data_IF_757448052252
#
_entry.id   IF_757448052252
#
_cell.length_a   1.000
_cell.length_b   1.000
_cell.length_c   1.000
_cell.angle_alpha   90.00
_cell.angle_beta   90.00
_cell.angle_gamma   90.00
#
_symmetry.space_group_name_H-M   'P 1'
#
loop_
_entity.id
_entity.type
_entity.pdbx_description
1 polymer ?
#
# COMPACT_ATOMS: atom_id res chain seq x y z
N UNK A 1 7.86 16.80 -1.02
CA UNK A 1 8.88 15.54 -0.89
C UNK A 1 8.11 14.13 -0.85
N UNK A 2 8.47 13.24 -1.18
CA UNK A 2 8.08 11.67 -1.69
C UNK A 2 8.73 10.65 -0.40
N UNK A 3 7.84 10.41 0.38
CA UNK A 3 8.47 9.50 1.87
C UNK A 3 7.84 8.00 1.40
N UNK A 4 8.40 6.67 1.68
CA UNK A 4 7.79 5.70 1.54
C UNK A 4 6.53 5.84 3.19
N UNK A 5 5.26 5.04 2.94
CA UNK A 5 4.24 5.24 3.80
C UNK A 5 3.90 4.09 4.37
N UNK A 6 3.37 2.59 3.18
CA UNK A 6 2.76 1.48 3.86
C UNK A 6 3.09 1.02 2.87
N UNK A 7 2.83 -0.50 2.90
CA UNK A 7 2.56 -1.51 1.48
C UNK A 7 0.95 -2.09 2.13
N UNK A 8 0.57 -2.82 0.42
CA UNK A 8 -0.53 -3.48 0.57
C UNK A 8 -0.23 -4.71 0.41
N UNK A 9 -0.54 -6.23 0.82
CA UNK A 9 -1.11 -7.15 0.35
C UNK A 9 -2.75 -7.03 0.10
N UNK A 10 -2.79 -7.57 -1.06
CA UNK A 10 -4.56 -7.53 -1.60
C UNK A 10 -5.01 -9.01 -0.88
N UNK A 11 -5.94 -9.09 -1.04
CA UNK A 11 -6.65 -10.52 -0.50
C UNK A 11 -8.07 -10.68 -1.21
N UNK A 12 -9.11 -11.90 -2.22
CA UNK A 12 -10.05 -11.59 -2.17
C UNK A 12 -11.29 -11.76 -0.79
N UNK A 13 -10.63 -12.18 0.60
CA UNK A 13 -11.36 -12.25 1.87
C UNK A 13 -10.17 -11.97 2.75
N UNK A 14 -10.77 -11.22 3.12
CA UNK A 14 -9.95 -10.44 4.57
C UNK A 14 -9.62 -10.82 5.67
N UNK A 15 -10.42 -12.10 5.93
CA UNK A 15 -9.92 -13.39 6.90
C UNK A 15 -8.50 -13.87 6.43
N UNK A 16 -8.95 -14.56 5.34
CA UNK A 16 -8.20 -14.99 4.54
C UNK A 16 -6.85 -14.56 4.82
N UNK A 17 -6.69 -13.38 4.14
CA UNK A 17 -5.76 -12.53 3.97
C UNK A 17 -4.83 -12.03 5.11
N UNK A 18 -5.64 -11.62 6.31
CA UNK A 18 -4.91 -12.32 7.32
C UNK A 18 -4.49 -13.47 7.64
N UNK A 19 -5.01 -14.28 8.41
CA UNK A 19 -4.35 -15.47 8.46
C UNK A 19 -2.99 -15.93 7.73
N UNK A 20 -3.26 -15.61 6.57
CA UNK A 20 -2.32 -15.72 5.74
C UNK A 20 -0.99 -14.87 6.42
N UNK A 21 -1.09 -13.53 6.12
CA UNK A 21 -0.23 -12.39 6.35
C UNK A 21 0.29 -12.71 8.23
N UNK A 22 -0.46 -12.85 8.92
CA UNK A 22 0.03 -13.67 10.26
C UNK A 22 0.91 -14.99 10.45
N UNK A 23 0.65 -16.18 9.56
CA UNK A 23 1.32 -17.08 9.51
C UNK A 23 2.43 -16.95 8.78
N UNK A 24 2.56 -15.97 7.77
CA UNK A 24 3.93 -15.68 6.70
C UNK A 24 5.13 -14.67 7.75
N UNK A 25 4.46 -13.93 8.86
CA UNK A 25 5.24 -12.84 9.49
C UNK A 25 5.10 -13.63 11.21
N UNK A 26 4.71 -14.61 11.42
CA UNK A 26 4.41 -14.99 12.72
C UNK A 26 3.94 -13.75 13.76
N UNK A 27 3.29 -12.92 13.02
CA UNK A 27 2.52 -12.20 14.26
C UNK A 27 1.40 -11.38 14.35
N UNK A 28 0.37 -11.28 14.97
CA UNK A 28 -0.76 -10.92 15.26
C UNK A 28 -0.75 -9.92 14.34
N UNK A 29 -1.96 -9.52 13.35
CA UNK A 29 -2.75 -8.14 12.96
C UNK A 29 -3.14 -7.66 13.79
N UNK A 30 -3.34 -6.27 13.98
CA UNK A 30 -4.22 -5.13 14.85
C UNK A 30 -5.67 -5.08 13.69
N UNK A 31 -6.67 -4.76 14.84
CA UNK A 31 -8.13 -4.03 13.69
C UNK A 31 -7.54 -2.93 12.89
N UNK A 32 -8.07 -2.98 11.85
CA UNK A 32 -8.02 -1.75 10.72
C UNK A 32 -9.32 -1.02 10.48
N UNK A 33 -9.79 -0.78 9.72
CA UNK A 33 -10.86 -0.64 9.17
C UNK A 33 -11.86 -0.43 8.01
N UNK A 34 -12.88 0.25 7.51
CA UNK A 34 -13.63 0.14 6.50
C UNK A 34 -13.08 1.61 6.09
N UNK A 35 -13.54 1.30 4.44
CA UNK A 35 -13.35 2.25 3.38
C UNK A 35 -14.72 2.70 2.89
N UNK A 36 -15.41 3.83 3.02
CA UNK A 36 -16.82 3.09 2.83
C UNK A 36 -17.20 3.93 1.45
N UNK A 37 -15.66 4.72 0.99
CA UNK A 37 -15.72 5.50 -0.37
C UNK A 37 -15.66 4.34 -1.65
N UNK A 38 -14.75 3.07 -1.16
CA UNK A 38 -14.27 2.26 -1.81
C UNK A 38 -14.62 0.65 -1.70
N UNK A 39 -15.38 0.82 -0.69
CA UNK A 39 -15.79 -0.83 -0.41
C UNK A 39 -15.31 -1.70 -0.32
N UNK A 40 -14.55 -1.36 0.60
CA UNK A 40 -13.07 -2.14 1.02
C UNK A 40 -12.87 -2.26 2.46
N UNK A 41 -12.22 -3.00 2.99
CA UNK A 41 -12.17 -3.19 4.63
C UNK A 41 -10.40 -3.76 4.50
N UNK A 42 -9.58 -3.62 5.44
CA UNK A 42 -8.50 -3.82 6.22
C UNK A 42 -8.15 -4.20 7.46
N UNK A 43 -6.72 -5.01 7.84
CA UNK A 43 -6.14 -5.44 8.42
C UNK A 43 -4.97 -4.72 8.76
N UNK A 44 -4.00 -4.32 10.06
CA UNK A 44 -3.22 -3.40 10.11
C UNK A 44 -2.08 -4.09 10.82
N UNK A 45 -0.42 -3.95 10.68
CA UNK A 45 0.72 -4.31 11.15
C UNK A 45 1.69 -3.13 10.97
N UNK A 46 2.28 -3.10 12.63
CA UNK A 46 3.24 -1.82 12.90
C UNK A 46 4.25 -2.19 12.02
N UNK A 47 5.18 -1.21 11.35
CA UNK A 47 6.35 -1.55 10.70
C UNK A 47 7.58 -0.53 11.04
N UNK A 48 7.30 0.15 12.21
CA UNK A 48 8.02 1.60 12.85
C UNK A 48 7.58 2.47 12.31
N UNK A 49 8.70 3.14 11.69
CA UNK A 49 7.93 4.03 10.56
C UNK A 49 6.72 4.11 9.61
N UNK A 50 6.15 3.06 9.24
CA UNK A 50 5.35 2.29 8.17
C UNK A 50 4.87 1.49 8.89
N UNK A 51 3.64 1.15 8.29
CA UNK A 51 2.85 0.01 8.34
C UNK A 51 3.02 -0.80 6.95
N UNK A 52 1.80 -2.03 7.60
CA UNK A 52 1.55 -3.03 6.57
C UNK A 52 0.13 -3.39 6.36
N UNK A 53 -0.65 -3.28 5.68
CA UNK A 53 -1.75 -3.35 5.10
C UNK A 53 -2.41 -4.98 4.36
N UNK A 54 -3.46 -5.20 4.92
CA UNK A 54 -3.94 -6.41 4.22
C UNK A 54 -5.08 -6.11 3.89
N UNK A 55 -5.91 -5.75 3.00
CA UNK A 55 -7.28 -5.11 2.08
C UNK A 55 -7.44 -6.34 1.14
N UNK A 56 -9.11 -6.19 1.36
CA UNK A 56 -9.92 -6.79 0.74
C UNK A 56 -10.89 -6.01 0.39
N UNK A 57 -12.22 -6.26 -0.82
CA UNK A 57 -13.34 -5.98 -0.90
C UNK A 57 -14.22 -6.37 0.41
N UNK A 58 -15.02 -5.41 0.79
CA UNK A 58 -16.13 -5.44 1.81
C UNK A 58 -17.06 -5.99 1.02
N UNK A 59 -17.51 -7.55 1.21
CA UNK A 59 -19.37 -7.73 0.91
C UNK A 59 -20.20 -7.36 1.63
N UNK A 60 -20.00 -6.84 2.73
CA UNK A 60 -21.36 -6.24 3.65
C UNK A 60 -21.44 -4.47 2.87
N UNK A 61 -20.27 -4.21 2.03
CA UNK A 61 -20.27 -3.20 1.69
C UNK A 61 -21.14 -2.81 0.36
N UNK A 62 -21.59 -1.54 0.07
CA UNK A 62 -22.38 -1.67 -1.97
C UNK A 62 -21.13 -1.48 -2.73
N UNK A 63 -21.61 -2.12 -3.63
CA UNK A 63 -20.37 -1.74 -5.05
C UNK A 63 -20.47 -0.23 -5.02
N UNK A 64 -19.42 0.02 -5.14
CA UNK A 64 -19.08 1.45 -5.41
C UNK A 64 -19.49 2.01 -6.78
N UNK A 65 -19.53 3.03 -7.38
CA UNK A 65 -19.94 3.66 -8.79
C UNK A 65 -18.95 3.50 -9.53
N UNK A 66 -17.69 3.33 -8.99
CA UNK A 66 -16.67 3.38 -9.92
C UNK A 66 -15.38 2.20 -9.24
N UNK A 67 -13.99 2.01 -10.30
CA UNK A 67 -13.44 0.96 -10.20
C UNK A 67 -12.60 1.39 -8.98
N UNK A 68 -12.11 0.19 -7.79
CA UNK A 68 -11.76 0.17 -6.46
C UNK A 68 -9.89 0.27 -6.83
N UNK A 69 -9.50 0.71 -6.39
CA UNK A 69 -7.91 1.35 -6.13
C UNK A 69 -7.80 -0.41 -5.97
N UNK A 70 -6.14 -0.01 -6.18
CA UNK A 70 -5.26 -1.41 -6.49
C UNK A 70 -5.73 -1.99 -7.41
N UNK A 71 -6.71 -2.42 -8.46
CA UNK A 71 -6.91 -3.25 -9.19
C UNK A 71 -7.90 -4.48 -8.59
N UNK A 72 -8.69 -3.94 -7.20
CA UNK A 72 -8.86 -5.06 -6.46
C UNK A 72 -10.08 -5.73 -6.52
N UNK A 73 -11.05 -4.84 -8.05
CA UNK A 73 -12.10 -5.60 -8.89
C UNK A 73 -11.79 -7.04 -9.66
N UNK A 74 -10.61 -6.91 -10.38
CA UNK A 74 -9.60 -8.20 -10.96
C UNK A 74 -8.85 -8.84 -9.83
N UNK A 75 -8.72 -8.25 -8.82
CA UNK A 75 -8.00 -9.34 -8.16
C UNK A 75 -8.53 -10.46 -7.90
N UNK A 76 -7.78 -11.58 -8.58
CA UNK A 76 -7.42 -13.52 -7.84
C UNK A 76 -6.39 -13.72 -7.19
N UNK A 77 -6.99 -14.79 -6.83
CA UNK A 77 -5.85 -16.19 -6.60
C UNK A 77 -5.60 -16.03 -4.79
N UNK A 78 -4.29 -16.44 -4.61
CA UNK A 78 -4.17 -16.07 -3.10
C UNK A 78 -3.48 -14.71 -3.09
N UNK A 79 -3.63 -14.29 -1.69
CA UNK A 79 -2.87 -13.29 -1.00
C UNK A 79 -1.48 -12.89 -1.18
N UNK A 80 -1.13 -11.99 -1.47
CA UNK A 80 0.39 -11.48 -1.92
C UNK A 80 0.60 -10.14 -2.09
N UNK A 81 1.76 -9.15 -2.16
CA UNK A 81 1.98 -7.80 -1.86
C UNK A 81 1.75 -7.59 -3.45
N UNK A 82 0.76 -6.96 -3.69
CA UNK A 82 0.17 -5.77 -4.59
C UNK A 82 0.69 -4.23 -4.82
N UNK A 83 0.77 -4.02 -3.75
CA UNK A 83 0.91 -2.42 -3.91
C UNK A 83 1.97 -1.63 -2.79
N UNK A 84 2.56 -1.08 -3.01
CA UNK A 84 3.08 0.32 -2.01
C UNK A 84 2.94 1.74 -2.12
N UNK A 85 2.99 2.05 -1.20
CA UNK A 85 2.21 3.70 -1.15
C UNK A 85 3.45 4.76 -0.71
N UNK A 86 3.48 6.03 -1.92
CA UNK A 86 4.08 7.16 -0.67
C UNK A 86 3.30 8.07 -0.52
N UNK A 87 4.05 8.74 0.44
CA UNK A 87 3.59 10.27 1.07
C UNK A 87 4.06 11.04 0.48
N UNK A 88 3.47 11.90 0.57
CA UNK A 88 4.02 14.05 0.27
C UNK A 88 2.94 14.79 0.97
N UNK A 89 3.80 15.90 1.15
CA UNK A 89 2.82 17.12 1.97
C UNK A 89 1.91 17.84 0.94
N UNK A 90 1.81 17.75 -0.59
CA UNK A 90 1.13 18.37 -1.28
C UNK A 90 0.64 17.44 -2.49
N UNK A 91 -0.21 17.15 -1.95
CA UNK A 91 -0.83 15.96 -3.19
C UNK A 91 -1.00 16.78 -4.62
N UNK A 92 -1.84 17.78 -4.80
CA UNK A 92 -1.58 18.34 -6.29
C UNK A 92 -0.70 18.66 -6.52
N UNK A 93 0.65 18.92 -6.18
CA UNK A 93 2.02 19.26 -6.32
C UNK A 93 2.54 17.64 -6.65
N UNK A 94 2.54 16.95 -6.08
CA UNK A 94 2.37 15.35 -6.63
C UNK A 94 2.45 14.99 -7.38
N UNK A 95 0.55 15.05 -7.73
CA UNK A 95 0.24 14.73 -8.98
C UNK A 95 0.85 15.27 -10.37
N UNK A 96 1.26 16.60 -10.43
CA UNK A 96 1.61 17.08 -11.33
C UNK A 96 3.33 16.02 -11.40
N UNK A 97 3.89 15.59 -10.81
CA UNK A 97 5.28 15.23 -10.80
C UNK A 97 5.16 14.02 -11.17
N UNK A 98 3.65 13.22 -10.71
CA UNK A 98 3.53 11.76 -10.98
C UNK A 98 2.11 11.80 -11.77
N UNK A 99 2.60 11.64 -13.03
CA UNK A 99 1.23 11.42 -14.04
C UNK A 99 0.76 10.38 -14.09
N UNK A 100 -0.54 10.01 -14.48
CA UNK A 100 -1.20 8.98 -14.14
C UNK A 100 -1.18 8.04 -13.11
N UNK A 101 -0.95 8.53 -11.61
CA UNK A 101 -0.97 8.68 -10.53
C UNK A 101 -2.91 8.51 -10.22
N UNK A 102 -3.20 9.50 -10.83
CA UNK A 102 -5.20 9.21 -10.54
C UNK A 102 -5.42 10.83 -10.24
N UNK A 103 -6.49 10.92 -9.58
CA UNK A 103 -7.24 12.66 -9.12
C UNK A 103 -7.31 12.31 -7.74
N UNK A 104 -7.08 13.21 -7.22
CA UNK A 104 -6.97 13.48 -5.26
C UNK A 104 -8.76 13.71 -4.74
N UNK A 105 -8.67 12.48 -4.01
CA UNK A 105 -9.77 11.84 -3.77
C UNK A 105 -9.71 11.76 -1.74
N UNK A 106 -10.43 12.85 -1.17
CA UNK A 106 -10.31 12.89 0.30
C UNK A 106 -11.09 11.94 1.14
N UNK A 107 -10.65 11.32 1.91
CA UNK A 107 -10.90 9.81 2.55
C UNK A 107 -11.07 10.27 4.22
N UNK A 108 -11.19 9.72 4.83
CA UNK A 108 -11.62 9.51 6.18
C UNK A 108 -12.02 8.73 6.89
N UNK A 109 -11.35 8.13 7.65
CA UNK A 109 -11.93 6.59 8.92
C UNK A 109 -11.09 6.62 10.18
N UNK A 110 -12.29 7.18 11.18
CA UNK A 110 -12.27 7.40 12.48
C UNK A 110 -12.08 9.48 12.18
N UNK A 111 -11.07 9.40 13.34
CA UNK A 111 -9.97 10.94 13.41
C UNK A 111 -8.84 11.07 12.04
N UNK A 112 -8.40 9.76 11.35
CA UNK A 112 -7.73 9.82 10.20
C UNK A 112 -8.01 10.59 9.27
N UNK A 113 -7.70 11.44 8.33
CA UNK A 113 -8.17 12.34 7.22
C UNK A 113 -6.57 12.39 6.26
N UNK A 114 -6.89 11.57 5.07
CA UNK A 114 -5.86 11.95 4.45
C UNK A 114 -6.77 12.17 2.94
N UNK A 115 -5.80 12.75 1.62
CA UNK A 115 -5.72 13.04 0.27
C UNK A 115 -5.58 11.61 -0.34
N UNK A 116 -5.97 11.16 -1.39
CA UNK A 116 -5.30 10.17 -2.04
C UNK A 116 -5.70 9.98 -3.45
N UNK A 117 -4.36 9.76 -4.61
CA UNK A 117 -5.17 9.93 -5.86
C UNK A 117 -5.50 8.58 -6.16
N UNK A 118 -6.26 8.31 -7.09
CA UNK A 118 -7.19 7.13 -7.52
C UNK A 118 -7.33 7.18 -8.83
N UNK A 119 -6.35 6.19 -9.61
CA UNK A 119 -6.96 6.52 -11.23
C UNK A 119 -8.43 6.15 -11.40
N UNK A 120 -8.64 6.27 -12.57
CA UNK A 120 -10.36 6.34 -12.65
C UNK A 120 -10.51 4.76 -13.32
N UNK A 121 -9.54 4.04 -13.71
CA UNK A 121 -9.51 2.50 -14.21
C UNK A 121 -9.23 1.65 -12.80
N UNK A 122 -8.78 2.47 -11.88
CA UNK A 122 -8.52 1.28 -10.57
C UNK A 122 -7.03 1.32 -10.41
N UNK A 123 -6.06 1.12 -11.48
CA UNK A 123 -5.20 0.43 -11.57
C UNK A 123 -3.78 1.90 -12.05
N UNK A 124 -2.86 1.40 -11.03
CA UNK A 124 -1.51 1.93 -10.99
C UNK A 124 -0.88 1.83 -12.45
N UNK A 125 -0.29 2.95 -12.84
CA UNK A 125 1.07 2.89 -14.14
C UNK A 125 2.12 1.74 -13.83
N UNK A 126 2.65 1.36 -14.80
CA UNK A 126 3.41 0.47 -15.37
C UNK A 126 3.08 -0.77 -14.54
N UNK A 127 1.90 -1.26 -15.06
CA UNK A 127 1.49 -2.43 -14.81
C UNK A 127 1.28 -2.60 -13.59
N UNK A 128 0.61 -1.66 -12.28
CA UNK A 128 0.96 -1.92 -11.16
C UNK A 128 2.03 -1.68 -10.41
N UNK A 129 3.39 -1.39 -10.98
CA UNK A 129 4.53 -0.94 -10.17
C UNK A 129 4.58 0.17 -10.01
N UNK A 130 4.08 1.01 -10.11
CA UNK A 130 3.69 2.76 -9.46
C UNK A 130 3.42 2.33 -8.46
N UNK A 131 4.09 3.41 -7.44
CA UNK A 131 3.14 3.34 -6.30
C UNK A 131 2.00 4.40 -5.87
N UNK A 132 1.24 3.81 -4.90
CA UNK A 132 -0.16 4.62 -4.91
C UNK A 132 0.34 6.23 -4.26
N UNK A 133 -0.37 7.20 -4.33
CA UNK A 133 -0.12 8.22 -3.80
C UNK A 133 -1.05 8.96 -2.78
N UNK A 134 -0.24 9.19 -1.85
CA UNK A 134 -1.53 10.24 -0.66
C UNK A 134 -0.93 11.03 0.18
N UNK A 135 -1.85 11.97 0.71
CA UNK A 135 -1.68 13.02 1.44
C UNK A 135 -2.12 13.17 2.63
N UNK A 136 -1.43 12.81 4.10
CA UNK A 136 -1.96 12.90 5.20
C UNK A 136 -2.50 13.86 5.45
N UNK A 137 -3.51 14.28 6.06
CA UNK A 137 -4.08 15.49 6.82
C UNK A 137 -4.03 15.66 8.71
N UNK A 138 -2.97 16.57 9.15
CA UNK A 138 -2.78 16.60 10.51
C UNK A 138 -1.88 15.56 10.81
N UNK A 139 -1.40 15.67 12.08
CA UNK A 139 -0.96 14.41 12.80
C UNK A 139 -1.16 12.63 13.02
N UNK A 140 -2.47 12.89 13.06
CA UNK A 140 -3.10 11.58 12.99
C UNK A 140 -2.69 10.31 11.91
N UNK A 141 -1.86 9.57 12.34
CA UNK A 141 -1.41 8.13 11.39
C UNK A 141 -1.54 7.00 12.18
N UNK A 142 -1.82 6.19 11.32
CA UNK A 142 -1.66 4.30 11.92
C UNK A 142 -0.55 4.28 12.98
N UNK A 143 0.36 3.89 11.67
CA UNK A 143 1.79 3.87 12.47
C UNK A 143 2.09 4.19 13.62
N UNK A 144 1.42 5.13 14.66
CA UNK A 144 1.74 6.19 15.23
C UNK A 144 1.07 5.47 16.50
N UNK A 145 0.03 4.76 15.94
CA UNK A 145 -0.82 4.36 17.37
C UNK A 145 -1.29 2.40 17.20
N UNK A 146 -0.57 1.73 16.33
CA UNK A 146 -0.65 0.26 16.45
C UNK A 146 0.38 -0.21 16.92
N UNK A 147 0.00 -1.14 17.71
CA UNK A 147 1.08 -1.93 18.65
C UNK A 147 2.12 -2.28 17.85
N UNK A 148 3.15 -1.91 18.43
CA UNK A 148 5.00 -2.78 17.41
C UNK A 148 5.06 -3.69 18.47
N UNK A 149 4.96 -4.64 17.32
CA UNK A 149 5.67 -6.34 16.98
C UNK A 149 6.69 -6.49 16.78
N UNK A 150 7.79 -5.26 17.15
CA UNK A 150 8.85 -5.15 16.55
C UNK A 150 9.70 -6.08 14.88
N UNK A 151 8.27 -6.32 14.25
CA UNK A 151 8.17 -6.03 12.27
C UNK A 151 9.16 -5.06 12.22
N UNK A 152 10.04 -4.99 11.23
CA UNK A 152 10.57 -3.87 10.27
C UNK A 152 10.80 -4.45 8.99
N UNK A 153 10.56 -3.42 7.77
CA UNK A 153 10.71 -3.61 6.47
C UNK A 153 12.22 -3.49 6.41
N UNK A 154 13.35 -4.28 5.93
CA UNK A 154 14.61 -3.87 5.70
C UNK A 154 14.82 -3.73 4.17
N UNK A 155 14.04 -4.22 3.19
CA UNK A 155 14.05 -4.53 1.65
C UNK A 155 12.40 -4.46 1.15
N UNK A 156 12.33 -3.49 0.02
CA UNK A 156 11.16 -3.32 -0.67
C UNK A 156 11.91 -3.37 -2.25
N UNK A 157 12.04 -4.55 -2.93
CA UNK A 157 12.47 -4.49 -3.95
C UNK A 157 11.35 -4.68 -5.57
N UNK A 158 11.28 -3.66 -6.63
CA UNK A 158 10.10 -3.62 -7.69
C UNK A 158 10.87 -4.03 -8.52
N UNK A 159 10.55 -5.00 -9.27
CA UNK A 159 10.55 -5.52 -10.77
C UNK A 159 9.98 -5.07 -11.74
N UNK A 160 10.48 -4.38 -12.77
CA UNK A 160 9.06 -4.08 -13.98
C UNK A 160 10.05 -3.58 -14.96
N UNK A 161 9.57 -4.11 -16.29
CA UNK A 161 10.34 -3.68 -17.70
C UNK A 161 10.30 -2.13 -17.60
N UNK A 162 9.70 -1.61 -17.18
CA UNK A 162 9.73 0.28 -17.47
C UNK A 162 10.54 0.79 -16.24
N UNK A 163 11.60 0.34 -15.36
CA UNK A 163 12.43 0.68 -14.29
C UNK A 163 13.08 1.60 -14.36
N UNK A 164 13.60 2.16 -15.26
CA UNK A 164 14.13 3.23 -15.89
C UNK A 164 13.28 4.80 -15.62
N UNK A 165 12.22 4.66 -16.72
CA UNK A 165 11.16 5.55 -16.23
C UNK A 165 10.74 5.88 -15.15
N UNK A 166 10.31 4.34 -14.06
CA UNK A 166 9.89 4.58 -13.01
C UNK A 166 10.43 5.07 -12.09
N UNK A 167 11.78 4.91 -12.21
CA UNK A 167 12.92 5.44 -11.20
C UNK A 167 13.98 6.99 -11.61
N UNK A 168 13.07 7.55 -12.70
CA UNK A 168 13.22 9.02 -13.39
C UNK A 168 12.26 9.78 -12.51
N UNK A 169 11.08 8.86 -12.71
CA UNK A 169 9.43 9.46 -12.15
C UNK A 169 9.54 10.16 -10.58
N UNK A 170 10.57 8.57 -9.55
CA UNK A 170 11.00 8.87 -8.43
C UNK A 170 11.76 9.28 -7.81
N UNK A 171 12.65 10.11 -8.55
CA UNK A 171 13.68 10.62 -8.18
C UNK A 171 13.95 11.45 -6.69
N UNK A 172 12.97 11.84 -6.55
CA UNK A 172 12.77 12.51 -5.32
C UNK A 172 12.44 11.68 -3.79
N UNK A 173 12.32 10.40 -3.97
CA UNK A 173 11.88 9.49 -2.81
C UNK A 173 13.71 8.92 -2.24
N UNK A 174 14.26 8.94 -1.87
CA UNK A 174 15.50 8.69 -1.12
C UNK A 174 15.12 7.29 -0.15
N UNK A 175 14.21 6.44 -0.14
CA UNK A 175 14.14 5.44 0.67
C UNK A 175 15.51 4.90 0.78
N UNK A 176 16.26 4.22 1.73
CA UNK A 176 17.76 3.09 1.53
C UNK A 176 16.64 1.39 1.23
N UNK A 177 15.87 1.47 1.30
CA UNK A 177 14.92 0.23 1.79
C UNK A 177 14.66 -0.11 0.08
N UNK A 178 14.28 0.91 -0.93
CA UNK A 178 13.66 0.89 -1.74
C UNK A 178 14.99 0.44 -2.74
N UNK A 179 14.75 -0.61 -3.72
CA UNK A 179 15.08 -0.93 -4.87
C UNK A 179 14.22 -1.44 -6.02
N UNK A 180 14.60 -0.39 -7.13
CA UNK A 180 13.75 -0.62 -8.56
C UNK A 180 15.08 -1.13 -9.81
N UNK A 181 14.64 -2.48 -9.94
CA UNK A 181 15.56 -3.36 -11.00
C UNK A 181 14.83 -3.60 -12.50
N UNK A 182 15.08 -3.78 -13.73
CA UNK A 182 14.85 -4.09 -14.71
C UNK A 182 14.00 -5.26 -14.49
N UNK A 183 12.99 -5.97 -14.91
CA UNK A 183 13.02 -7.46 -15.05
C UNK A 183 10.94 -7.40 -15.23
N UNK A 184 10.47 -8.90 -15.23
CA UNK A 184 8.94 -9.04 -15.00
C UNK A 184 8.48 -8.51 -13.65
N UNK A 185 7.24 -7.73 -14.04
CA UNK A 185 6.54 -6.50 -12.78
C UNK A 185 6.53 -8.13 -11.51
N UNK A 186 7.20 -7.78 -10.49
CA UNK A 186 6.80 -8.29 -9.62
C UNK A 186 7.22 -7.24 -8.22
N UNK A 187 6.44 -7.27 -6.80
CA UNK A 187 6.57 -6.53 -5.80
C UNK A 187 7.38 -8.12 -4.50
N UNK A 188 8.29 -7.32 -4.22
CA UNK A 188 9.04 -8.58 -3.07
C UNK A 188 9.12 -7.11 -1.77
N UNK A 189 9.04 -7.92 -0.34
CA UNK A 189 9.10 -6.81 0.61
C UNK A 189 9.83 -7.90 1.68
N UNK A 190 10.58 -7.48 2.19
CA UNK A 190 11.58 -8.24 3.13
C UNK A 190 11.56 -7.19 4.51
N UNK A 191 11.48 -8.93 6.01
CA UNK A 191 11.32 -8.25 7.00
C UNK A 191 12.22 -8.48 8.17
N UNK A 192 12.37 -7.91 8.90
CA UNK A 192 13.23 -8.16 10.12
C UNK A 192 11.63 -8.41 10.96
N UNK A 193 12.03 -9.63 11.36
CA UNK A 193 10.63 -10.26 12.55
C UNK A 193 11.41 -10.74 13.97
N UNK A 194 10.40 -10.69 15.08
CA UNK A 194 11.27 -11.47 16.29
C UNK A 194 11.41 -13.38 16.04
N UNK A 195 11.18 -13.28 14.98
CA UNK A 195 10.95 -14.64 14.68
C UNK A 195 11.69 -15.08 13.54
N UNK A 196 12.73 -14.30 13.39
CA UNK A 196 13.88 -14.09 12.32
C UNK A 196 13.41 -13.60 10.80
N UNK A 197 14.02 -12.99 9.49
CA UNK A 197 13.81 -12.92 8.52
C UNK A 197 12.49 -13.42 7.60
N UNK A 198 11.84 -12.66 7.33
CA UNK A 198 10.52 -13.09 6.47
C UNK A 198 10.34 -12.47 5.13
N UNK A 199 10.07 -12.94 3.80
CA UNK A 199 9.25 -12.30 2.82
C UNK A 199 8.27 -11.91 2.45
N UNK A 200 7.59 -11.05 1.75
CA UNK A 200 6.54 -11.27 0.94
C UNK A 200 6.64 -11.04 -0.10
N UNK A 201 5.79 -11.77 -1.30
CA UNK A 201 5.96 -11.97 -2.76
C UNK A 201 4.59 -12.08 -3.20
#
# INVERSE_FOLDING_TARGET
MFKLDHLAVSATNLAEGALWLESTLGVPLAPGGEHPHMSTHNRLLNLGDLYLEVIAINPAAPTPPHPRWFDLDNYTGQPRLTNWIIACDDLDAGLAQLPGSGQATDLARGDLRWRMAIPADGRLPYGGAHPALLQWMGSAHPAHRLPDQAVRLTTLHITTPDAHALQTSLAGLTDPRLHIAHGHHALRAEFATPNGPRVLE
#
